data_IF_219324545850
#
_entry.id   IF_219324545850
#
_cell.length_a   1.000
_cell.length_b   1.000
_cell.length_c   1.000
_cell.angle_alpha   90.00
_cell.angle_beta   90.00
_cell.angle_gamma   90.00
#
_symmetry.space_group_name_H-M   'P 1'
#
loop_
_entity.id
_entity.type
_entity.pdbx_description
1 polymer ?
#
# COMPACT_ATOMS: atom_id res chain seq x y z
N UNK A 1 -46.69 124.06 -52.83
CA UNK A 1 -45.41 123.59 -51.49
C UNK A 1 -44.48 122.30 -52.09
N UNK A 2 -43.38 122.70 -52.44
CA UNK A 2 -42.81 121.26 -52.56
C UNK A 2 -42.13 120.55 -52.16
N UNK A 3 -42.11 121.02 -50.22
CA UNK A 3 -41.53 120.51 -49.04
C UNK A 3 -42.27 119.62 -48.41
N UNK A 4 -43.66 119.64 -48.41
CA UNK A 4 -45.25 118.77 -48.20
C UNK A 4 -44.77 116.77 -48.90
N UNK A 5 -44.67 117.16 -50.19
CA UNK A 5 -44.48 116.13 -51.32
C UNK A 5 -43.07 115.30 -51.27
N UNK A 6 -41.89 115.94 -50.94
CA UNK A 6 -40.82 115.81 -50.62
C UNK A 6 -41.12 114.54 -49.00
N UNK A 7 -41.75 115.10 -47.95
CA UNK A 7 -41.78 114.62 -46.79
C UNK A 7 -42.54 113.16 -46.53
N UNK A 8 -43.34 113.56 -47.49
CA UNK A 8 -44.66 112.24 -47.64
C UNK A 8 -43.63 111.03 -48.55
N UNK A 9 -43.01 111.28 -49.40
CA UNK A 9 -42.45 109.90 -49.51
C UNK A 9 -40.99 109.58 -49.01
N UNK A 10 -40.67 110.64 -48.23
CA UNK A 10 -39.69 109.92 -46.78
C UNK A 10 -40.26 109.16 -46.28
N UNK A 11 -41.46 109.52 -45.87
CA UNK A 11 -42.24 108.50 -45.15
C UNK A 11 -42.92 107.55 -45.61
N UNK A 12 -43.25 107.06 -46.85
CA UNK A 12 -42.97 105.95 -47.46
C UNK A 12 -42.20 104.86 -48.04
N UNK A 13 -40.54 105.81 -48.15
CA UNK A 13 -39.90 105.05 -48.14
C UNK A 13 -39.72 104.48 -47.07
N UNK A 14 -39.51 105.13 -45.74
CA UNK A 14 -39.60 104.73 -44.22
C UNK A 14 -40.60 103.37 -44.00
N UNK A 15 -41.76 103.67 -44.30
CA UNK A 15 -42.61 102.71 -44.24
C UNK A 15 -42.59 101.19 -44.83
N UNK A 16 -41.98 101.61 -46.17
CA UNK A 16 -41.65 100.30 -46.94
C UNK A 16 -39.82 99.67 -46.32
N UNK A 17 -39.41 100.69 -45.72
CA UNK A 17 -38.04 100.19 -44.86
C UNK A 17 -38.61 99.34 -43.81
N UNK A 18 -39.42 99.35 -43.09
CA UNK A 18 -40.13 98.91 -41.73
C UNK A 18 -40.70 97.32 -42.00
N UNK A 19 -41.79 97.57 -43.01
CA UNK A 19 -42.32 96.14 -43.53
C UNK A 19 -41.09 95.56 -44.61
N UNK A 20 -40.22 95.60 -44.80
CA UNK A 20 -39.58 94.74 -45.19
C UNK A 20 -38.68 94.13 -44.27
N UNK A 21 -37.99 94.92 -43.25
CA UNK A 21 -37.09 94.58 -41.82
C UNK A 21 -38.40 93.34 -41.24
N UNK A 22 -39.41 93.70 -41.09
CA UNK A 22 -40.38 93.24 -40.28
C UNK A 22 -40.70 91.70 -41.12
N UNK A 23 -40.29 91.36 -42.53
CA UNK A 23 -40.66 90.40 -43.05
C UNK A 23 -39.49 89.55 -43.14
N UNK A 24 -38.41 89.94 -43.01
CA UNK A 24 -36.58 89.90 -42.78
C UNK A 24 -36.42 89.04 -41.41
N UNK A 25 -36.93 89.88 -40.15
CA UNK A 25 -37.38 89.36 -39.22
C UNK A 25 -38.54 88.07 -39.04
N UNK A 26 -39.23 88.04 -40.01
CA UNK A 26 -40.04 86.93 -39.65
C UNK A 26 -39.85 85.71 -40.39
N UNK A 27 -38.99 85.72 -41.60
CA UNK A 27 -38.41 85.06 -42.20
C UNK A 27 -37.15 84.30 -41.50
N UNK A 28 -36.40 84.93 -40.72
CA UNK A 28 -35.04 84.29 -40.33
C UNK A 28 -35.49 83.27 -38.81
N UNK A 29 -36.92 84.09 -38.15
CA UNK A 29 -37.37 84.04 -36.99
C UNK A 29 -38.05 82.20 -37.75
N UNK A 30 -38.45 81.94 -38.91
CA UNK A 30 -39.18 80.72 -39.57
C UNK A 30 -38.16 79.92 -39.71
N UNK A 31 -37.03 80.28 -40.11
CA UNK A 31 -35.59 79.86 -41.06
C UNK A 31 -35.17 79.07 -39.14
N UNK A 32 -34.93 79.63 -38.18
CA UNK A 32 -34.39 78.98 -36.81
C UNK A 32 -35.62 78.28 -36.54
N UNK A 33 -36.84 78.43 -36.68
CA UNK A 33 -37.55 77.53 -36.02
C UNK A 33 -37.35 76.07 -36.66
N UNK A 34 -37.53 76.10 -37.86
CA UNK A 34 -37.35 74.95 -38.92
C UNK A 34 -35.97 74.23 -38.20
N UNK A 35 -35.03 75.11 -38.46
CA UNK A 35 -33.42 74.17 -38.35
C UNK A 35 -33.65 73.76 -36.42
N UNK A 36 -34.48 74.26 -35.92
CA UNK A 36 -34.72 73.91 -34.20
C UNK A 36 -35.50 72.56 -34.36
N UNK A 37 -35.98 72.26 -34.70
CA UNK A 37 -37.33 71.05 -35.09
C UNK A 37 -36.46 70.38 -35.81
N UNK A 38 -35.92 70.45 -36.82
CA UNK A 38 -34.86 69.82 -37.94
C UNK A 38 -33.56 68.95 -36.63
N UNK A 39 -33.12 69.27 -36.12
CA UNK A 39 -31.69 68.94 -35.20
C UNK A 39 -32.55 68.59 -34.11
N UNK A 40 -33.97 68.94 -33.45
CA UNK A 40 -34.60 67.85 -31.96
C UNK A 40 -34.89 66.64 -32.65
N UNK A 41 -35.12 66.24 -33.82
CA UNK A 41 -35.98 65.14 -34.71
C UNK A 41 -34.74 64.53 -34.68
N UNK A 42 -34.01 64.82 -35.29
CA UNK A 42 -32.44 64.77 -35.33
C UNK A 42 -31.62 63.71 -34.28
N UNK A 43 -31.75 64.21 -33.26
CA UNK A 43 -31.54 64.07 -32.03
C UNK A 43 -31.94 62.85 -31.37
N UNK A 44 -33.53 62.95 -31.45
CA UNK A 44 -34.59 62.09 -31.29
C UNK A 44 -34.09 60.79 -31.94
N UNK A 45 -33.76 60.88 -32.97
CA UNK A 45 -33.51 59.81 -33.70
C UNK A 45 -32.22 59.00 -33.48
N UNK A 46 -31.15 59.88 -33.42
CA UNK A 46 -30.15 59.30 -32.79
C UNK A 46 -30.03 58.64 -31.34
N UNK A 47 -30.74 59.28 -30.35
CA UNK A 47 -31.08 58.70 -28.95
C UNK A 47 -31.85 57.20 -29.01
N UNK A 48 -33.05 57.47 -29.52
CA UNK A 48 -33.62 56.38 -29.91
C UNK A 48 -33.06 54.72 -30.51
N UNK A 49 -32.33 55.33 -31.56
CA UNK A 49 -31.27 54.42 -32.45
C UNK A 49 -30.54 54.10 -31.34
N UNK A 50 -29.44 54.92 -30.00
CA UNK A 50 -28.15 54.27 -29.24
C UNK A 50 -29.29 54.02 -28.58
N UNK A 51 -30.25 53.54 -27.51
CA UNK A 51 -31.09 53.20 -26.88
C UNK A 51 -31.30 51.83 -27.49
N UNK A 52 -31.89 51.87 -28.73
CA UNK A 52 -32.13 49.80 -29.55
C UNK A 52 -30.82 49.61 -29.57
N UNK A 53 -29.88 49.83 -29.99
CA UNK A 53 -28.62 49.27 -29.93
C UNK A 53 -28.11 48.74 -28.41
N UNK A 54 -27.83 49.81 -27.82
CA UNK A 54 -27.75 49.21 -26.16
C UNK A 54 -28.31 48.17 -25.57
N UNK A 55 -30.16 48.23 -26.08
CA UNK A 55 -30.89 47.38 -25.94
C UNK A 55 -30.11 45.70 -26.43
N UNK A 56 -30.22 46.03 -27.29
CA UNK A 56 -30.03 44.49 -28.23
C UNK A 56 -28.67 43.97 -27.83
N UNK A 57 -27.29 44.99 -27.62
CA UNK A 57 -26.30 44.26 -27.08
C UNK A 57 -26.15 43.95 -25.76
N UNK A 58 -27.09 44.31 -24.83
CA UNK A 58 -27.20 43.77 -23.55
C UNK A 58 -28.23 42.32 -23.71
N UNK A 59 -29.19 42.17 -24.39
CA UNK A 59 -30.10 41.27 -24.78
C UNK A 59 -29.18 39.91 -25.29
N UNK A 60 -28.19 40.29 -26.48
CA UNK A 60 -27.56 39.04 -26.44
C UNK A 60 -26.48 38.69 -25.79
N UNK A 61 -25.74 39.82 -24.91
CA UNK A 61 -24.86 39.48 -23.54
C UNK A 61 -25.17 38.33 -22.71
N UNK A 62 -26.88 38.82 -22.34
CA UNK A 62 -27.71 37.79 -21.31
C UNK A 62 -27.77 36.22 -22.26
N UNK A 63 -28.14 36.02 -22.98
CA UNK A 63 -27.95 34.81 -24.32
C UNK A 63 -26.89 34.44 -24.30
N UNK A 64 -26.01 35.02 -24.47
CA UNK A 64 -24.45 34.52 -24.17
C UNK A 64 -23.93 33.80 -23.33
N UNK A 65 -24.31 35.00 -21.76
CA UNK A 65 -24.09 34.32 -20.53
C UNK A 65 -25.17 32.97 -20.50
N UNK A 66 -26.39 33.22 -20.54
CA UNK A 66 -27.03 31.90 -20.20
C UNK A 66 -26.83 30.38 -21.08
N UNK A 67 -26.15 31.00 -22.19
CA UNK A 67 -25.84 29.51 -22.91
C UNK A 67 -24.35 29.25 -22.01
N UNK A 68 -24.00 29.94 -21.99
CA UNK A 68 -22.29 29.04 -21.27
C UNK A 68 -22.63 28.80 -19.89
N UNK A 69 -23.66 28.98 -18.86
CA UNK A 69 -24.16 28.76 -17.79
C UNK A 69 -24.91 27.04 -18.19
N UNK A 70 -25.18 26.75 -18.97
CA UNK A 70 -26.25 25.91 -19.69
C UNK A 70 -24.99 24.84 -19.85
N UNK A 71 -23.59 25.36 -21.11
CA UNK A 71 -22.78 24.36 -21.35
C UNK A 71 -21.98 24.03 -19.75
N UNK A 72 -22.32 24.58 -18.78
CA UNK A 72 -20.92 24.53 -17.55
C UNK A 72 -22.08 23.24 -16.87
N UNK A 73 -23.32 23.35 -16.90
CA UNK A 73 -23.84 22.76 -16.02
C UNK A 73 -24.23 21.54 -16.93
N UNK A 74 -23.87 21.32 -18.39
CA UNK A 74 -24.05 20.16 -18.80
C UNK A 74 -22.14 19.45 -18.42
N UNK A 75 -21.36 20.00 -18.92
CA UNK A 75 -19.90 20.05 -18.63
C UNK A 75 -19.84 18.73 -16.96
N UNK A 76 -20.50 19.60 -15.95
CA UNK A 76 -20.52 19.44 -14.25
C UNK A 76 -21.42 17.72 -14.34
N UNK A 77 -22.59 17.70 -15.63
CA UNK A 77 -23.44 16.54 -15.15
C UNK A 77 -22.58 15.10 -15.82
N UNK A 78 -21.76 16.16 -17.51
CA UNK A 78 -21.25 14.89 -17.71
C UNK A 78 -20.00 14.03 -17.16
N UNK A 79 -19.14 15.09 -16.45
CA UNK A 79 -18.26 15.01 -15.45
C UNK A 79 -18.52 13.96 -14.36
N UNK A 80 -19.60 14.16 -13.65
CA UNK A 80 -20.47 13.58 -12.59
C UNK A 80 -20.72 11.79 -12.86
N UNK A 81 -21.41 12.05 -14.03
CA UNK A 81 -21.89 10.63 -14.81
C UNK A 81 -20.89 9.70 -15.14
N UNK A 82 -19.90 10.17 -15.64
CA UNK A 82 -18.11 9.53 -15.95
C UNK A 82 -17.53 9.13 -14.25
N UNK A 83 -17.74 9.88 -13.52
CA UNK A 83 -16.87 9.43 -12.27
C UNK A 83 -17.82 8.63 -11.61
N UNK A 84 -19.40 8.34 -11.18
CA UNK A 84 -20.39 7.76 -11.12
C UNK A 84 -19.83 5.74 -11.96
N UNK A 85 -19.59 5.62 -12.78
CA UNK A 85 -19.16 4.62 -13.70
C UNK A 85 -17.58 4.69 -13.51
N UNK A 86 -16.88 4.95 -12.84
CA UNK A 86 -15.58 4.84 -12.69
C UNK A 86 -15.62 3.63 -11.39
N UNK A 87 -16.52 4.56 -10.43
CA UNK A 87 -16.82 3.88 -8.88
C UNK A 87 -17.36 2.83 -9.39
N UNK A 88 -18.37 2.45 -9.62
CA UNK A 88 -19.38 1.14 -10.13
C UNK A 88 -17.83 0.30 -10.66
N UNK A 89 -17.25 0.31 -11.62
CA UNK A 89 -16.04 0.07 -12.35
C UNK A 89 -15.21 -0.27 -11.45
N UNK A 90 -14.61 0.23 -10.45
CA UNK A 90 -14.31 -0.09 -9.53
C UNK A 90 -14.66 -1.14 -8.22
N UNK A 91 -15.62 -0.44 -8.07
CA UNK A 91 -16.53 -1.97 -6.97
C UNK A 91 -16.22 -3.51 -7.79
N UNK A 92 -16.66 -3.08 -8.47
CA UNK A 92 -17.00 -4.18 -9.31
C UNK A 92 -15.71 -5.16 -9.23
N UNK A 93 -14.75 -3.88 -9.82
CA UNK A 93 -13.07 -5.41 -9.66
C UNK A 93 -12.80 -5.49 -8.27
N UNK A 94 -13.50 -4.72 -7.05
CA UNK A 94 -12.54 -5.04 -5.60
C UNK A 94 -13.54 -6.28 -5.14
N UNK A 95 -14.72 -5.92 -5.53
CA UNK A 95 -15.93 -7.62 -5.69
C UNK A 95 -15.03 -8.97 -6.06
N UNK A 96 -14.74 -8.61 -7.25
CA UNK A 96 -13.75 -9.70 -8.29
C UNK A 96 -12.58 -10.29 -7.24
N UNK A 97 -11.94 -9.28 -6.29
CA UNK A 97 -10.57 -9.69 -6.16
C UNK A 97 -10.40 -10.19 -4.18
N UNK A 98 -11.61 -9.63 -3.77
CA UNK A 98 -12.47 -10.29 -2.94
C UNK A 98 -12.27 -11.51 -2.83
N UNK A 99 -13.37 -11.68 -3.67
CA UNK A 99 -13.92 -13.60 -4.25
C UNK A 99 -12.66 -14.10 -4.07
N UNK A 100 -11.55 -13.44 -5.42
CA UNK A 100 -10.75 -14.50 -5.36
C UNK A 100 -9.74 -14.80 -4.39
N UNK A 101 -9.63 -13.58 -3.63
CA UNK A 101 -8.39 -13.93 -2.13
C UNK A 101 -10.02 -15.13 -1.05
N UNK A 102 -10.74 -14.76 -0.99
CA UNK A 102 -11.35 -15.79 -0.26
C UNK A 102 -11.42 -17.52 -0.84
N UNK A 103 -11.44 -17.28 -2.13
CA UNK A 103 -11.12 -19.06 -2.35
C UNK A 103 -9.94 -19.41 -2.33
N UNK A 104 -9.10 -18.46 -2.06
CA UNK A 104 -7.35 -18.79 -2.47
C UNK A 104 -7.08 -19.28 -0.88
N UNK A 105 -7.61 -18.86 -0.16
CA UNK A 105 -7.37 -18.94 0.85
C UNK A 105 -7.81 -19.84 2.00
N UNK A 106 -9.22 -20.39 1.28
CA UNK A 106 -9.61 -21.69 1.51
C UNK A 106 -9.29 -22.77 1.12
N UNK A 107 -8.61 -22.82 0.16
CA UNK A 107 -7.68 -23.86 -0.86
C UNK A 107 -6.44 -23.87 0.48
N UNK A 108 -6.08 -23.40 0.26
CA UNK A 108 -4.67 -23.23 1.41
C UNK A 108 -4.83 -23.24 2.77
N UNK A 109 -5.81 -23.05 3.01
CA UNK A 109 -6.19 -24.04 4.75
C UNK A 109 -7.16 -25.41 4.27
N UNK A 110 -7.32 -25.90 3.25
CA UNK A 110 -7.86 -27.03 3.33
C UNK A 110 -6.12 -28.20 2.92
N UNK A 111 -5.28 -27.19 2.20
CA UNK A 111 -4.12 -27.75 2.08
C UNK A 111 -3.39 -28.06 3.44
N UNK A 112 -2.88 -27.24 3.73
CA UNK A 112 -2.69 -27.00 4.98
C UNK A 112 -3.09 -28.15 6.30
N UNK A 113 -4.12 -28.35 6.34
CA UNK A 113 -5.21 -29.38 7.49
C UNK A 113 -4.75 -30.58 7.06
N UNK A 114 -5.54 -31.10 5.72
CA UNK A 114 -4.70 -32.72 4.65
C UNK A 114 -3.41 -32.52 4.88
N UNK A 115 -2.34 -31.35 4.88
CA UNK A 115 -0.41 -32.02 5.46
C UNK A 115 -0.48 -32.25 6.85
N UNK A 116 -1.13 -31.54 7.72
CA UNK A 116 -1.33 -32.05 9.28
C UNK A 116 -1.73 -33.00 9.61
N UNK A 117 -3.12 -33.13 9.31
CA UNK A 117 -3.57 -34.52 9.66
C UNK A 117 -2.76 -35.75 9.11
N UNK A 118 -2.27 -35.69 7.81
CA UNK A 118 -1.39 -36.82 7.15
C UNK A 118 -0.21 -36.89 8.18
N UNK A 119 0.45 -35.95 8.52
CA UNK A 119 1.89 -35.92 9.79
C UNK A 119 1.58 -35.82 10.81
N UNK A 120 0.03 -35.87 11.78
CA UNK A 120 -0.02 -36.36 12.89
C UNK A 120 -0.67 -37.99 12.47
N UNK A 121 -1.01 -38.84 11.34
CA UNK A 121 -1.04 -39.86 11.23
C UNK A 121 0.41 -40.77 11.05
N UNK A 122 1.46 -40.04 10.74
CA UNK A 122 2.54 -40.38 10.31
C UNK A 122 3.47 -40.59 11.64
N UNK A 123 3.09 -39.32 12.74
CA UNK A 123 3.35 -39.58 14.29
C UNK A 123 3.02 -41.07 14.89
N UNK A 124 1.72 -40.44 14.92
CA UNK A 124 0.76 -41.89 15.60
C UNK A 124 1.55 -43.03 15.21
N UNK A 125 1.32 -43.90 13.96
CA UNK A 125 2.25 -45.12 13.16
C UNK A 125 3.48 -44.82 14.35
N UNK A 126 4.23 -44.12 13.88
CA UNK A 126 5.98 -44.23 14.58
C UNK A 126 5.98 -44.40 16.13
N UNK A 127 4.84 -43.66 16.68
CA UNK A 127 4.84 -44.28 18.51
C UNK A 127 4.34 -45.51 18.48
N UNK A 128 3.41 -45.86 17.88
CA UNK A 128 3.00 -47.26 17.88
C UNK A 128 3.74 -48.27 17.56
N UNK A 129 4.48 -48.62 16.50
CA UNK A 129 5.46 -49.33 16.56
C UNK A 129 6.69 -49.14 17.27
N UNK A 130 7.30 -48.09 17.76
CA UNK A 130 8.13 -48.14 18.87
C UNK A 130 7.68 -48.46 20.50
N UNK A 131 6.24 -48.38 20.23
CA UNK A 131 5.57 -48.74 21.82
C UNK A 131 5.29 -50.48 21.49
N UNK A 132 5.38 -50.92 20.37
CA UNK A 132 5.31 -52.35 20.58
C UNK A 132 7.03 -53.13 20.13
N UNK A 133 7.51 -52.56 19.99
CA UNK A 133 9.12 -52.84 19.58
C UNK A 133 9.64 -53.16 20.98
N UNK A 134 9.17 -51.96 21.90
CA UNK A 134 9.81 -51.93 23.40
C UNK A 134 8.99 -53.01 24.36
N UNK A 135 7.82 -53.59 23.81
CA UNK A 135 6.90 -54.29 24.58
C UNK A 135 7.86 -55.79 24.13
N UNK A 136 8.52 -56.21 22.97
CA UNK A 136 8.80 -57.23 22.65
C UNK A 136 9.94 -57.68 23.37
N UNK A 137 10.67 -56.54 23.53
CA UNK A 137 11.99 -56.73 24.37
C UNK A 137 11.53 -56.66 25.75
N UNK A 138 10.99 -55.60 26.43
CA UNK A 138 10.28 -56.28 27.83
C UNK A 138 10.30 -57.70 27.88
N UNK A 139 9.47 -58.25 27.02
CA UNK A 139 8.97 -59.75 27.05
C UNK A 139 10.28 -60.80 26.90
N UNK A 140 10.89 -60.46 26.04
CA UNK A 140 12.62 -61.42 25.87
C UNK A 140 13.22 -61.03 27.24
N UNK A 141 13.29 -59.97 28.30
CA UNK A 141 13.57 -59.86 29.08
C UNK A 141 13.35 -60.90 30.30
N UNK A 142 12.25 -60.89 30.24
CA UNK A 142 11.41 -61.66 31.33
C UNK A 142 11.97 -62.83 31.20
N UNK A 143 12.11 -63.26 30.17
CA UNK A 143 12.24 -64.80 29.60
C UNK A 143 13.60 -65.30 30.26
N UNK A 144 14.99 -64.34 29.90
CA UNK A 144 16.11 -64.50 29.84
C UNK A 144 16.50 -64.06 31.59
N UNK A 145 15.29 -63.25 32.25
CA UNK A 145 15.83 -63.80 33.99
C UNK A 145 15.17 -64.60 34.43
N UNK A 146 14.35 -65.41 34.05
CA UNK A 146 14.06 -66.50 34.54
C UNK A 146 14.71 -67.69 34.10
N UNK A 147 15.54 -67.66 32.69
CA UNK A 147 16.30 -68.48 32.64
C UNK A 147 18.04 -68.18 33.47
N UNK A 148 18.57 -66.99 33.63
CA UNK A 148 19.51 -66.65 34.36
C UNK A 148 18.81 -67.29 35.98
N UNK A 149 18.12 -67.28 36.84
CA UNK A 149 17.55 -67.92 37.88
C UNK A 149 17.28 -69.22 37.90
N UNK A 150 17.01 -69.91 36.74
CA UNK A 150 17.18 -71.17 36.98
C UNK A 150 18.55 -71.90 36.77
N UNK A 151 19.16 -71.20 36.01
CA UNK A 151 20.81 -71.51 35.89
C UNK A 151 21.78 -71.84 37.23
N UNK A 152 21.10 -70.36 37.97
CA UNK A 152 21.46 -69.83 39.48
C UNK A 152 21.41 -70.88 40.41
N UNK A 153 20.07 -71.43 40.43
CA UNK A 153 19.20 -72.68 41.13
C UNK A 153 20.03 -73.72 41.03
N UNK A 154 20.80 -74.29 39.35
CA UNK A 154 21.47 -75.33 39.19
C UNK A 154 22.99 -75.41 39.88
N UNK A 155 23.33 -73.98 39.38
CA UNK A 155 24.43 -73.89 40.48
C UNK A 155 24.71 -74.39 41.45
N UNK A 156 23.76 -73.33 42.53
CA UNK A 156 23.71 -73.54 44.33
C UNK A 156 23.75 -75.19 44.25
N UNK A 157 22.73 -75.78 43.39
CA UNK A 157 23.01 -77.97 43.82
C UNK A 157 24.21 -78.58 43.68
N UNK A 158 24.85 -77.93 42.21
CA UNK A 158 26.18 -78.61 41.68
C UNK A 158 26.68 -78.45 43.07
N UNK A 159 27.30 -77.26 43.59
CA UNK A 159 28.38 -76.33 44.03
C UNK A 159 28.13 -77.38 45.39
N UNK A 160 28.91 -78.76 45.68
CA UNK A 160 29.20 -79.20 46.66
C UNK A 160 30.59 -79.97 46.20
N UNK A 161 31.15 -79.46 46.62
CA UNK A 161 33.27 -79.84 46.55
C UNK A 161 33.08 -78.59 45.50
N UNK A 162 34.04 -77.87 46.10
CA UNK A 162 36.05 -77.86 46.18
C UNK A 162 35.96 -76.76 46.98
N UNK A 163 36.13 -76.85 48.64
CA UNK A 163 37.11 -76.00 49.15
C UNK A 163 38.31 -75.70 48.54
N UNK A 164 38.72 -74.35 48.44
CA UNK A 164 40.41 -74.14 47.93
C UNK A 164 40.34 -72.73 47.82
N UNK A 165 40.95 -72.84 49.54
CA UNK A 165 42.13 -72.05 50.21
C UNK A 165 42.90 -71.49 49.06
N UNK A 166 43.09 -69.92 48.40
CA UNK A 166 44.34 -69.41 48.66
C UNK A 166 44.26 -67.76 48.62
N UNK A 167 45.34 -67.02 49.04
CA UNK A 167 45.29 -66.31 49.74
C UNK A 167 45.82 -64.93 49.18
N UNK A 168 45.82 -63.28 49.80
CA UNK A 168 45.71 -62.63 49.60
C UNK A 168 46.29 -61.63 48.49
N UNK A 169 46.13 -61.28 47.23
CA UNK A 169 47.24 -60.92 46.36
C UNK A 169 47.19 -59.29 46.63
N UNK A 170 48.54 -58.80 47.69
CA UNK A 170 48.74 -57.15 47.21
C UNK A 170 48.42 -56.34 46.12
N UNK A 171 48.00 -55.10 46.37
CA UNK A 171 47.78 -54.18 44.72
C UNK A 171 49.15 -53.93 44.22
N UNK A 172 49.72 -54.13 42.80
CA UNK A 172 50.69 -53.58 42.50
C UNK A 172 50.31 -52.47 41.59
N UNK A 173 51.24 -50.97 41.65
CA UNK A 173 50.14 -49.89 41.16
C UNK A 173 50.60 -49.85 39.34
N UNK A 174 49.70 -49.84 38.87
CA UNK A 174 49.50 -49.15 37.70
C UNK A 174 49.84 -47.52 37.95
N UNK A 175 51.13 -47.19 36.63
CA UNK A 175 51.40 -45.97 36.58
C UNK A 175 50.21 -44.77 35.44
N UNK A 176 49.56 -43.64 36.30
CA UNK A 176 48.74 -43.42 36.04
C UNK A 176 50.02 -42.20 35.00
N UNK A 177 49.92 -41.91 33.67
CA UNK A 177 50.23 -40.77 32.82
C UNK A 177 49.38 -40.39 32.56
N UNK A 178 49.01 -38.54 32.42
CA UNK A 178 47.86 -38.33 31.63
C UNK A 178 48.69 -38.00 30.28
N UNK A 179 48.23 -38.92 29.19
CA UNK A 179 48.51 -38.21 28.09
C UNK A 179 47.34 -37.51 27.62
N UNK A 180 48.03 -35.82 27.16
CA UNK A 180 46.73 -35.24 26.91
C UNK A 180 46.70 -35.83 25.35
N UNK A 181 45.51 -36.17 25.08
CA UNK A 181 44.82 -36.23 23.48
C UNK A 181 44.80 -34.80 23.09
N UNK A 182 46.05 -33.58 22.69
CA UNK A 182 45.50 -32.53 21.71
C UNK A 182 44.85 -33.72 20.23
N UNK A 183 43.75 -33.06 20.49
CA UNK A 183 42.72 -33.09 19.30
C UNK A 183 42.78 -31.82 18.47
N UNK A 184 43.64 -31.87 17.33
CA UNK A 184 43.47 -30.96 16.19
C UNK A 184 42.46 -30.87 15.64
N UNK A 185 41.02 -30.31 16.33
CA UNK A 185 39.61 -30.38 15.57
C UNK A 185 40.22 -29.14 14.58
N UNK A 186 40.06 -29.35 13.54
CA UNK A 186 39.59 -29.17 11.81
C UNK A 186 38.59 -28.10 12.39
N UNK A 187 38.54 -27.07 13.09
CA UNK A 187 37.12 -25.86 12.93
C UNK A 187 37.12 -25.50 10.98
N UNK A 188 36.08 -26.37 10.69
CA UNK A 188 35.59 -25.91 9.02
C UNK A 188 34.93 -24.58 9.56
N UNK A 189 35.15 -23.45 8.95
CA UNK A 189 34.19 -22.06 8.84
C UNK A 189 33.43 -21.65 8.15
N UNK A 190 32.18 -21.46 9.15
CA UNK A 190 30.78 -20.94 8.31
C UNK A 190 31.37 -20.11 7.36
N UNK A 191 30.59 -19.82 6.40
CA UNK A 191 30.31 -18.38 5.56
C UNK A 191 29.60 -17.48 6.00
N UNK A 192 29.55 -16.14 5.78
CA UNK A 192 28.49 -15.32 5.82
C UNK A 192 27.43 -14.97 5.26
N UNK A 193 26.63 -14.40 5.83
CA UNK A 193 25.45 -14.59 5.16
C UNK A 193 24.46 -13.12 5.33
N UNK A 194 24.55 -12.29 4.33
CA UNK A 194 23.95 -10.84 3.51
C UNK A 194 22.74 -10.63 2.93
N UNK A 195 22.00 -11.98 3.21
CA UNK A 195 20.70 -11.77 2.37
C UNK A 195 20.87 -11.80 0.80
N UNK A 196 21.48 -12.10 0.21
CA UNK A 196 21.38 -12.11 -1.59
C UNK A 196 21.58 -13.14 -2.01
N UNK A 197 22.06 -14.99 -0.92
CA UNK A 197 21.90 -15.83 -1.47
C UNK A 197 20.87 -16.38 -1.00
N UNK A 198 20.82 -17.62 -1.75
CA UNK A 198 19.33 -18.84 -1.11
C UNK A 198 19.05 -18.57 0.06
N UNK A 199 18.11 -18.58 0.96
CA UNK A 199 18.48 -19.47 2.55
C UNK A 199 18.05 -20.38 3.15
N UNK A 200 17.54 -21.12 1.81
CA UNK A 200 17.66 -22.92 1.61
C UNK A 200 19.34 -23.67 1.37
N UNK A 201 20.09 -22.81 0.84
CA UNK A 201 21.47 -23.48 0.46
C UNK A 201 22.28 -22.88 1.69
N UNK A 202 22.08 -21.48 2.76
CA UNK A 202 22.64 -21.35 3.31
C UNK A 202 22.37 -22.17 4.64
N UNK A 203 21.53 -22.60 5.12
CA UNK A 203 20.42 -23.35 6.05
C UNK A 203 21.31 -24.92 5.47
N UNK A 204 21.35 -25.35 4.92
CA UNK A 204 21.85 -26.58 3.99
C UNK A 204 23.53 -26.74 4.28
N UNK A 205 24.38 -25.89 4.28
CA UNK A 205 25.61 -25.79 4.51
C UNK A 205 25.67 -25.41 6.04
N UNK A 206 25.04 -24.44 7.05
CA UNK A 206 25.19 -24.72 7.89
C UNK A 206 24.89 -25.87 9.05
N UNK A 207 23.98 -26.78 8.42
CA UNK A 207 23.74 -28.06 9.20
C UNK A 207 24.77 -28.94 9.03
N UNK A 208 25.13 -28.92 7.64
CA UNK A 208 26.19 -29.70 7.64
C UNK A 208 27.84 -29.63 8.38
N UNK A 209 28.02 -27.84 8.08
CA UNK A 209 28.94 -27.79 8.96
C UNK A 209 29.06 -27.98 10.77
N UNK A 210 28.00 -27.85 10.92
CA UNK A 210 27.24 -27.83 12.59
C UNK A 210 27.19 -29.38 13.03
N UNK A 211 26.97 -30.33 12.24
CA UNK A 211 27.03 -31.77 12.38
C UNK A 211 28.55 -32.22 12.13
N UNK A 212 29.36 -31.66 11.43
CA UNK A 212 30.56 -31.77 11.17
C UNK A 212 31.76 -31.89 12.50
N UNK A 213 31.19 -30.54 12.97
CA UNK A 213 31.94 -29.88 14.16
C UNK A 213 31.46 -30.08 15.28
N UNK A 214 30.03 -30.51 15.46
CA UNK A 214 29.67 -31.26 16.75
C UNK A 214 28.85 -30.42 17.26
N UNK A 215 28.40 -29.33 16.71
CA UNK A 215 27.80 -27.87 17.71
C UNK A 215 26.96 -28.19 18.39
N UNK A 216 26.77 -27.46 20.08
CA UNK A 216 25.57 -27.85 20.34
C UNK A 216 24.42 -27.14 19.99
N UNK A 217 23.34 -26.89 20.16
CA UNK A 217 22.01 -25.70 19.75
C UNK A 217 22.76 -24.27 20.20
N UNK A 218 22.91 -24.22 21.43
CA UNK A 218 23.37 -23.01 22.03
C UNK A 218 24.90 -21.91 21.07
N UNK A 219 25.73 -23.51 20.76
CA UNK A 219 26.76 -22.70 19.82
C UNK A 219 26.26 -22.62 18.49
N UNK A 220 25.15 -23.41 17.88
CA UNK A 220 24.47 -23.30 16.74
C UNK A 220 23.80 -22.05 16.17
N UNK A 221 23.13 -21.11 17.33
CA UNK A 221 22.57 -20.16 17.36
C UNK A 221 23.55 -19.09 17.73
N UNK A 222 24.50 -18.92 18.31
CA UNK A 222 25.90 -17.86 18.42
C UNK A 222 26.05 -17.81 17.16
N UNK A 223 26.86 -19.02 16.30
CA UNK A 223 27.15 -19.34 15.39
C UNK A 223 26.45 -18.89 13.89
N UNK A 224 25.10 -18.57 14.25
CA UNK A 224 24.32 -18.07 13.06
C UNK A 224 24.07 -16.84 13.14
N UNK A 225 23.54 -16.48 14.46
CA UNK A 225 23.89 -15.05 14.91
C UNK A 225 25.18 -14.12 14.43
N UNK A 226 26.12 -14.64 14.93
CA UNK A 226 27.88 -13.86 14.45
C UNK A 226 28.11 -14.17 12.86
N UNK A 227 27.29 -15.14 12.08
CA UNK A 227 27.77 -15.12 10.50
C UNK A 227 26.79 -13.87 9.69
N UNK A 228 25.48 -13.60 10.03
CA UNK A 228 24.80 -12.86 9.84
C UNK A 228 25.95 -11.44 9.75
N UNK A 229 25.01 -10.53 8.08
CA UNK A 229 26.08 -9.99 8.11
C UNK A 229 24.60 -8.58 7.03
N UNK A 230 25.42 -7.20 6.94
CA UNK A 230 24.59 -6.43 6.06
C UNK A 230 22.79 -6.33 6.48
N UNK A 231 22.28 -6.39 5.71
CA UNK A 231 20.20 -6.37 5.73
C UNK A 231 19.75 -7.68 6.81
N UNK A 232 20.78 -9.10 6.77
CA UNK A 232 20.34 -9.65 7.22
C UNK A 232 20.69 -9.84 8.80
N UNK A 233 22.11 -8.87 8.92
CA UNK A 233 22.19 -8.77 10.27
C UNK A 233 21.05 -7.71 11.24
N UNK A 234 20.06 -7.06 10.86
CA UNK A 234 18.77 -6.39 11.22
C UNK A 234 17.83 -7.04 11.90
N UNK A 235 17.64 -8.70 11.46
CA UNK A 235 16.89 -9.38 12.30
C UNK A 235 17.40 -9.22 13.87
N UNK A 236 18.09 -9.70 14.15
CA UNK A 236 18.63 -9.87 15.44
C UNK A 236 18.74 -8.58 16.44
N UNK A 237 18.06 -7.25 16.03
CA UNK A 237 17.67 -5.84 16.80
C UNK A 237 16.50 -6.13 16.78
N UNK A 238 15.45 -6.96 15.70
CA UNK A 238 13.89 -7.24 16.30
C UNK A 238 13.46 -8.47 17.25
N UNK A 239 14.43 -9.00 17.87
CA UNK A 239 14.38 -10.11 18.43
C UNK A 239 14.09 -9.58 20.28
N UNK A 240 13.19 -9.99 20.95
CA UNK A 240 12.61 -9.26 22.47
C UNK A 240 13.82 -9.64 23.40
N UNK A 241 14.41 -8.64 24.34
CA UNK A 241 15.50 -8.99 25.35
C UNK A 241 14.62 -9.93 25.97
N UNK A 242 14.83 -11.08 25.95
CA UNK A 242 14.79 -12.22 26.98
C UNK A 242 15.77 -11.80 28.15
N UNK A 243 15.61 -10.93 29.06
CA UNK A 243 16.38 -10.35 30.22
C UNK A 243 15.44 -11.49 30.64
N UNK A 244 15.68 -12.67 31.61
CA UNK A 244 15.60 -14.02 32.20
C UNK A 244 16.33 -13.28 33.76
N UNK A 245 15.33 -12.83 35.14
CA UNK A 245 15.91 -12.92 35.87
C UNK A 245 16.13 -14.31 36.37
#
# INVERSE_FOLDING_TARGET
MPITRAMDEQLKVLLEGINALKNGQEETRQEMQKCLVDTKNELKDRIEKGEEQTKQEMQKGLEDMQKGQERMQKCQEDLKNTLEKKIDNVEEKINSVEEKIALKVEEKIAVVEETIEKKVEQVEERIREQVEEKYEVAGNFSLISQQVEDLEKKLLVSGNKNESKILPFSPVPVPSSPVPVTASTVSVKLSTYDGKTNWEVYKTQFSIISEANGWTEGVKACQLAASLRGEAAKILQTLPDTESG
#
